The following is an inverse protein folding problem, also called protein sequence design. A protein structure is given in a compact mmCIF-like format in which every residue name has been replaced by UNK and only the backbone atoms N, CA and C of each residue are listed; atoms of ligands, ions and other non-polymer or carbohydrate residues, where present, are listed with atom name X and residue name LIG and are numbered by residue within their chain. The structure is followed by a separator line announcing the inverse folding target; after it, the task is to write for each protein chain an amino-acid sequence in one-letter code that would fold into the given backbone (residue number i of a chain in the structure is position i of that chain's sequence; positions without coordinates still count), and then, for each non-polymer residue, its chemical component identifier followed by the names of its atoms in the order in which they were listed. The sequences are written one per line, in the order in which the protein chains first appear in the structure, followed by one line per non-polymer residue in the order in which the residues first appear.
data_IF_225036432391
#
_entry.id   IF_225036432391
#
_cell.length_a   1.000
_cell.length_b   1.000
_cell.length_c   1.000
_cell.angle_alpha   90.00
_cell.angle_beta   90.00
_cell.angle_gamma   90.00
#
_symmetry.space_group_name_H-M   'P 1'
#
loop_
_entity.id
_entity.type
_entity.pdbx_description
1 polymer ?
#
# COMPACT_ATOMS: atom_id res chain seq x y z
N UNK A 1 -13.01 10.87 26.59
CA UNK A 1 -12.63 9.51 26.35
C UNK A 1 -11.34 8.95 26.77
N UNK A 2 -11.43 7.45 26.85
CA UNK A 2 -9.75 7.03 27.87
C UNK A 2 -8.76 7.58 26.45
N UNK A 3 -7.94 7.84 27.90
CA UNK A 3 -6.31 7.68 27.09
C UNK A 3 -5.85 6.65 27.00
N UNK A 4 -6.36 5.84 26.01
CA UNK A 4 -6.05 4.64 25.73
C UNK A 4 -4.93 4.16 24.29
N UNK A 5 -4.40 3.07 24.34
CA UNK A 5 -4.03 2.84 23.06
C UNK A 5 -5.46 2.60 22.17
N UNK A 6 -5.64 2.41 20.45
CA UNK A 6 -6.33 1.45 19.70
C UNK A 6 -6.16 0.11 19.77
N UNK A 7 -6.94 -0.42 19.88
CA UNK A 7 -7.12 -1.95 19.74
C UNK A 7 -7.11 -2.54 18.59
N UNK A 8 -6.02 -3.42 18.10
CA UNK A 8 -5.84 -4.00 17.17
C UNK A 8 -6.02 -5.41 17.19
N UNK A 9 -7.33 -5.69 16.24
CA UNK A 9 -7.32 -7.05 15.76
C UNK A 9 -6.57 -7.48 14.58
N UNK A 10 -5.85 -9.03 14.37
CA UNK A 10 -5.00 -9.29 13.31
C UNK A 10 -5.62 -10.63 12.34
N UNK A 11 -6.00 -10.09 11.13
CA UNK A 11 -6.17 -11.86 10.20
C UNK A 11 -4.98 -11.93 9.19
N UNK A 12 -4.61 -13.21 9.80
CA UNK A 12 -3.52 -13.69 9.08
C UNK A 12 -2.46 -13.22 9.87
N UNK A 13 -1.10 -13.00 9.07
CA UNK A 13 -0.12 -13.08 10.02
C UNK A 13 0.58 -13.67 11.09
N UNK A 14 0.26 -14.91 10.69
CA UNK A 14 1.13 -15.99 11.63
C UNK A 14 2.63 -15.74 11.97
N UNK A 15 3.28 -17.15 12.49
CA UNK A 15 4.35 -16.69 12.57
C UNK A 15 5.55 -16.94 11.72
N UNK A 16 4.39 -18.09 10.48
CA UNK A 16 5.11 -17.98 8.39
C UNK A 16 5.04 -17.29 7.72
N UNK A 17 4.51 -16.12 8.21
CA UNK A 17 4.08 -15.20 7.29
C UNK A 17 4.80 -13.71 7.50
N UNK A 18 5.44 -13.38 6.63
CA UNK A 18 6.58 -12.38 6.57
C UNK A 18 5.58 -10.90 6.51
N UNK A 19 5.05 -10.33 6.24
CA UNK A 19 4.02 -9.62 5.57
C UNK A 19 3.52 -9.08 7.35
N UNK A 20 3.04 -9.90 8.11
CA UNK A 20 2.43 -9.98 9.46
C UNK A 20 3.30 -9.28 10.31
N UNK A 21 4.78 -9.85 10.09
CA UNK A 21 5.52 -8.96 11.09
C UNK A 21 5.99 -7.78 11.11
N UNK A 22 5.79 -7.19 9.69
CA UNK A 22 6.03 -5.98 9.22
C UNK A 22 4.97 -5.10 9.53
N UNK A 23 3.83 -5.42 8.94
CA UNK A 23 2.43 -4.98 9.85
C UNK A 23 2.72 -4.35 11.33
N UNK A 24 3.17 -5.39 12.58
CA UNK A 24 3.16 -5.37 13.47
C UNK A 24 3.60 -4.42 13.71
N UNK A 25 5.29 -4.13 13.68
CA UNK A 25 6.35 -3.59 13.93
C UNK A 25 5.91 -2.36 13.53
N UNK A 26 5.38 -1.96 12.54
CA UNK A 26 4.84 -0.81 11.78
C UNK A 26 3.57 0.16 12.70
N UNK A 27 2.84 -1.06 13.33
CA UNK A 27 1.75 -0.41 14.33
C UNK A 27 2.00 0.02 15.44
N UNK A 28 3.15 -0.75 15.73
CA UNK A 28 3.68 -0.49 17.40
C UNK A 28 4.74 0.68 17.69
N UNK A 29 5.16 1.19 16.80
CA UNK A 29 6.31 2.12 16.59
C UNK A 29 5.90 3.28 17.16
N UNK A 30 4.80 3.96 16.87
CA UNK A 30 4.26 5.20 17.62
C UNK A 30 3.97 5.06 18.90
N UNK A 31 3.32 3.65 19.45
CA UNK A 31 3.20 3.64 20.94
C UNK A 31 1.78 3.79 20.62
N UNK A 32 0.97 4.17 19.72
CA UNK A 32 -0.83 4.36 19.84
C UNK A 32 -1.57 3.07 19.06
N UNK A 33 -1.16 2.00 18.92
CA UNK A 33 -1.78 0.86 18.72
C UNK A 33 -0.94 -0.27 19.62
N UNK A 34 -1.95 -1.14 20.25
CA UNK A 34 -1.74 -2.61 20.67
C UNK A 34 -2.59 -3.84 20.12
N UNK A 35 -2.02 -5.25 19.92
CA UNK A 35 -2.43 -6.12 19.58
C UNK A 35 -3.15 -6.66 20.48
N UNK A 36 -4.70 -6.83 20.02
CA UNK A 36 -5.36 -7.41 21.64
C UNK A 36 -6.17 -8.82 21.21
N UNK A 37 -6.13 -9.13 19.92
CA UNK A 37 -6.68 -10.22 19.41
C UNK A 37 -6.21 -10.55 18.09
N UNK A 38 -6.43 -11.77 17.53
CA UNK A 38 -6.27 -12.57 15.83
C UNK A 38 -6.93 -14.14 15.74
N UNK A 39 -7.53 -14.21 14.44
CA UNK A 39 -6.88 -15.29 13.37
C UNK A 39 -5.74 -15.28 12.60
N UNK A 40 -4.66 -16.21 13.32
CA UNK A 40 -3.63 -15.69 12.23
C UNK A 40 -3.46 -16.94 11.35
N UNK A 41 -3.91 -18.02 11.14
CA UNK A 41 -4.19 -18.81 9.97
C UNK A 41 -5.44 -19.56 9.88
N UNK A 42 -5.60 -20.15 8.76
CA UNK A 42 -6.26 -21.31 8.65
C UNK A 42 -6.22 -22.61 9.42
N UNK A 43 -5.14 -22.44 9.71
CA UNK A 43 -4.55 -23.90 10.29
C UNK A 43 -4.82 -23.39 12.05
N UNK A 44 -5.53 -24.28 12.69
CA UNK A 44 -5.80 -23.76 14.32
C UNK A 44 -4.56 -23.27 15.49
N UNK A 45 -4.03 -24.72 14.86
CA UNK A 45 -1.99 -24.72 15.38
C UNK A 45 -1.44 -23.89 15.55
N UNK A 46 -1.11 -23.14 14.24
CA UNK A 46 -0.46 -22.30 14.14
C UNK A 46 -1.35 -20.81 14.15
N UNK A 47 -2.29 -20.82 13.95
CA UNK A 47 -3.00 -19.85 15.09
C UNK A 47 -2.56 -19.65 16.68
N UNK A 48 -3.17 -20.53 16.94
CA UNK A 48 -2.69 -20.72 18.58
C UNK A 48 -1.43 -20.47 19.20
N UNK A 49 -0.19 -21.15 18.35
CA UNK A 49 0.94 -20.94 18.33
C UNK A 49 1.42 -19.25 18.04
N UNK A 50 1.02 -19.08 17.14
CA UNK A 50 1.52 -17.49 17.04
C UNK A 50 0.93 -16.57 18.01
N UNK A 51 -0.78 -16.31 18.11
CA UNK A 51 -1.16 -15.93 18.98
C UNK A 51 -0.70 -15.73 20.50
N UNK A 52 0.09 -17.04 20.91
CA UNK A 52 1.10 -16.61 22.15
C UNK A 52 2.20 -16.45 22.05
N UNK A 53 2.68 -16.84 20.74
CA UNK A 53 3.91 -15.92 20.59
C UNK A 53 4.01 -14.38 20.55
N UNK A 54 2.83 -13.71 20.33
CA UNK A 54 2.70 -12.21 20.09
C UNK A 54 1.96 -11.95 21.65
N UNK A 55 2.17 -12.86 22.91
CA UNK A 55 1.43 -12.81 23.98
C UNK A 55 0.10 -12.32 24.42
N UNK A 56 -0.49 -12.40 23.10
CA UNK A 56 -2.13 -12.45 23.65
C UNK A 56 -2.79 -13.73 24.84
N UNK A 57 -3.47 -13.49 25.31
CA UNK A 57 -4.19 -14.73 26.16
C UNK A 57 -5.46 -15.81 25.51
N UNK A 58 -5.49 -16.86 25.44
CA UNK A 58 -5.96 -18.07 25.02
C UNK A 58 -7.40 -17.78 23.95
N UNK A 59 -7.93 -16.89 25.26
CA UNK A 59 -9.57 -16.69 24.76
C UNK A 59 -9.40 -15.43 23.52
N UNK A 60 -8.20 -15.01 23.13
CA UNK A 60 -8.21 -13.59 22.35
C UNK A 60 -7.90 -14.11 20.86
N UNK A 61 -7.34 -15.31 21.06
CA UNK A 61 -6.93 -16.13 19.79
C UNK A 61 -7.91 -16.53 19.18
N UNK A 62 -8.27 -16.85 17.82
CA UNK A 62 -9.51 -17.19 17.57
C UNK A 62 -8.92 -17.95 16.46
N UNK A 63 -10.48 -19.25 15.94
CA UNK A 63 -9.93 -20.39 15.37
C UNK A 63 -10.49 -20.02 13.65
N UNK A 64 -11.03 -18.70 13.35
CA UNK A 64 -11.56 -18.60 12.19
C UNK A 64 -11.54 -16.47 12.83
N UNK A 65 -12.03 -15.76 11.35
CA UNK A 65 -12.35 -14.62 11.85
C UNK A 65 -13.53 -14.07 11.56
N UNK A 66 -14.48 -15.16 11.37
CA UNK A 66 -15.83 -15.07 11.47
C UNK A 66 -16.37 -15.26 13.19
N UNK A 67 -15.66 -16.02 13.79
CA UNK A 67 -15.75 -16.46 15.46
C UNK A 67 -15.06 -15.06 15.53
N UNK A 68 -14.13 -14.69 15.34
CA UNK A 68 -13.29 -13.26 16.06
C UNK A 68 -14.29 -11.95 16.23
N UNK A 69 -14.58 -11.85 14.74
CA UNK A 69 -15.70 -10.65 14.82
C UNK A 69 -17.21 -10.57 15.60
N UNK A 70 -17.57 -11.83 15.67
CA UNK A 70 -18.61 -11.52 16.06
C UNK A 70 -18.25 -12.12 17.58
N UNK A 71 -17.33 -12.55 17.83
CA UNK A 71 -17.15 -12.13 19.94
C UNK A 71 -16.57 -10.61 20.29
N UNK A 72 -16.01 -10.62 19.04
CA UNK A 72 -15.39 -8.97 19.79
C UNK A 72 -16.50 -7.89 19.21
N UNK A 73 -17.20 -8.40 19.01
CA UNK A 73 -18.70 -7.13 18.58
C UNK A 73 -19.47 -6.73 20.10
N UNK A 74 -19.62 -8.62 20.74
CA UNK A 74 -20.51 -8.78 22.03
C UNK A 74 -19.43 -8.26 23.19
N UNK A 75 -18.36 -7.93 22.92
CA UNK A 75 -17.44 -7.20 24.38
C UNK A 75 -17.87 -5.56 24.26
N UNK A 76 -17.76 -5.22 25.72
CA UNK A 76 -17.53 -3.85 25.28
C UNK A 76 -16.84 -2.92 24.64
N UNK A 77 -17.32 -1.55 24.73
CA UNK A 77 -16.66 -0.95 23.70
C UNK A 77 -15.05 -0.59 24.19
N UNK A 78 -14.70 -0.54 25.23
CA UNK A 78 -13.95 -0.03 26.22
C UNK A 78 -12.59 -1.46 26.27
N UNK A 79 -13.20 -2.53 25.84
CA UNK A 79 -12.38 -3.79 26.42
C UNK A 79 -12.14 -4.72 24.44
N UNK A 80 -13.42 -4.49 23.39
CA UNK A 80 -13.04 -4.61 22.04
C UNK A 80 -11.89 -4.16 21.29
N UNK A 81 -11.78 -5.15 20.23
CA UNK A 81 -10.70 -4.21 19.12
C UNK A 81 -11.65 -2.90 18.86
N UNK A 82 -10.51 -1.90 18.50
CA UNK A 82 -10.58 -0.79 17.71
C UNK A 82 -10.94 -0.73 15.76
N UNK A 83 -10.03 -1.91 15.39
CA UNK A 83 -9.82 -1.81 13.99
C UNK A 83 -8.84 -3.15 13.44
N UNK A 84 -9.36 -4.09 12.83
CA UNK A 84 -8.77 -5.19 12.43
C UNK A 84 -7.77 -4.66 11.08
N UNK A 85 -6.92 -5.32 11.26
CA UNK A 85 -5.36 -5.48 9.81
C UNK A 85 -5.36 -6.73 9.21
N UNK A 86 -5.67 -6.67 8.33
CA UNK A 86 -5.77 -7.84 6.74
C UNK A 86 -4.94 -8.03 6.15
N UNK A 87 -3.71 -9.58 6.05
CA UNK A 87 -2.59 -9.55 5.52
C UNK A 87 -3.07 -10.73 5.03
N UNK A 88 -3.91 -11.21 4.99
CA UNK A 88 -3.81 -12.78 3.86
C UNK A 88 -3.75 -12.45 2.71
N UNK A 89 -3.60 -13.36 1.58
CA UNK A 89 -3.19 -13.50 0.26
C UNK A 89 -4.44 -12.98 -0.31
N UNK A 90 -4.38 -12.21 -1.33
CA UNK A 90 -5.15 -11.29 -2.39
C UNK A 90 -6.51 -11.32 -1.95
N UNK A 91 -6.93 -12.59 -2.82
CA UNK A 91 -8.44 -13.67 -2.43
C UNK A 91 -9.03 -13.52 -0.85
N UNK A 92 -8.42 -13.88 0.04
CA UNK A 92 -8.73 -13.38 1.25
C UNK A 92 -9.09 -12.17 1.83
N UNK A 93 -8.95 -11.30 1.32
CA UNK A 93 -9.02 -9.57 1.79
C UNK A 93 -10.21 -9.20 2.15
N UNK A 94 -11.68 -9.46 0.68
CA UNK A 94 -12.68 -8.75 0.97
C UNK A 94 -13.77 -9.53 2.02
N UNK A 95 -14.03 -10.14 2.09
CA UNK A 95 -14.69 -11.27 3.07
C UNK A 95 -14.37 -11.05 4.57
N UNK A 96 -13.14 -10.86 4.92
CA UNK A 96 -13.21 -10.26 6.33
C UNK A 96 -12.94 -8.75 6.65
N UNK A 97 -12.86 -7.90 5.67
CA UNK A 97 -12.73 -6.70 5.61
C UNK A 97 -14.66 -6.08 5.74
N UNK A 98 -15.33 -6.55 4.86
CA UNK A 98 -16.68 -6.40 4.67
C UNK A 98 -17.41 -6.25 6.26
N UNK A 99 -16.95 -8.05 6.49
CA UNK A 99 -17.76 -8.36 7.97
C UNK A 99 -16.74 -7.53 9.07
N UNK A 100 -15.72 -7.18 9.27
CA UNK A 100 -15.34 -5.64 9.95
C UNK A 100 -16.09 -4.77 10.08
N UNK A 101 -16.24 -3.99 8.65
CA UNK A 101 -16.98 -2.50 8.28
C UNK A 101 -18.42 -3.28 9.01
N UNK A 102 -19.13 -4.11 8.66
CA UNK A 102 -20.25 -4.63 9.18
C UNK A 102 -20.72 -5.33 10.66
N UNK A 103 -19.82 -5.09 11.15
CA UNK A 103 -19.96 -5.14 13.04
C UNK A 103 -19.38 -3.85 13.24
N UNK A 104 -18.90 -3.00 13.00
CA UNK A 104 -18.63 -1.21 13.30
C UNK A 104 -17.25 -1.06 13.37
N UNK A 105 -16.33 -2.04 13.00
CA UNK A 105 -14.45 -1.65 13.51
C UNK A 105 -14.19 -1.04 11.92
N UNK A 106 -13.36 -0.64 12.35
CA UNK A 106 -12.43 0.43 11.26
C UNK A 106 -11.45 -0.94 10.59
N UNK A 107 -10.66 -0.75 9.10
CA UNK A 107 -10.30 -1.61 8.58
C UNK A 107 -8.84 -1.49 8.35
N UNK A 108 -7.76 -1.71 8.47
CA UNK A 108 -6.37 -1.54 7.23
C UNK A 108 -6.06 -2.99 6.68
N UNK A 109 -6.22 -3.46 5.69
CA UNK A 109 -5.66 -3.94 4.27
C UNK A 109 -4.65 -3.73 3.87
N UNK A 110 -4.07 -5.19 3.50
CA UNK A 110 -3.10 -5.19 2.51
C UNK A 110 -3.18 -5.00 0.93
N UNK A 111 -2.13 -4.92 0.25
CA UNK A 111 -2.73 -4.29 -0.78
C UNK A 111 -2.34 -5.89 -2.26
N UNK A 112 -3.16 -5.73 -3.25
CA UNK A 112 -4.26 -5.06 -3.82
C UNK A 112 -5.69 -5.29 -2.48
N UNK A 113 -6.32 -4.28 -2.79
CA UNK A 113 -7.20 -4.28 -1.34
C UNK A 113 -8.05 -5.42 -1.84
N UNK A 114 -8.77 -6.05 -2.55
CA UNK A 114 -9.38 -6.85 -2.90
C UNK A 114 -9.28 -8.00 -4.30
N UNK A 115 -9.63 -9.26 -4.41
CA UNK A 115 -9.24 -10.13 -5.61
C UNK A 115 -10.39 -9.39 -6.95
N UNK A 116 -11.07 -8.62 -6.99
CA UNK A 116 -11.75 -8.20 -7.96
C UNK A 116 -12.28 -6.87 -8.03
N UNK A 117 -12.38 -5.84 -8.75
CA UNK A 117 -12.66 -4.39 -8.90
C UNK A 117 -14.27 -4.52 -8.27
N UNK A 118 -15.24 -5.44 -8.60
CA UNK A 118 -16.34 -5.48 -8.14
C UNK A 118 -16.42 -5.78 -6.33
N UNK A 119 -15.57 -6.27 -6.13
CA UNK A 119 -15.28 -6.28 -4.60
C UNK A 119 -15.35 -5.59 -3.85
N UNK A 120 -14.28 -4.54 -4.91
CA UNK A 120 -13.70 -3.16 -4.32
C UNK A 120 -14.28 -2.49 -4.13
N UNK A 121 -15.77 -2.11 -5.32
CA UNK A 121 -16.77 -1.11 -5.48
C UNK A 121 -17.60 -1.48 -4.00
N UNK A 122 -17.61 -2.67 -3.86
CA UNK A 122 -18.89 -3.14 -2.95
C UNK A 122 -17.99 -2.47 -1.01
N UNK A 123 -16.70 -2.79 -1.15
CA UNK A 123 -16.17 -2.37 0.22
C UNK A 123 -16.30 -0.63 0.02
N UNK A 124 -15.74 0.09 -1.29
CA UNK A 124 -16.15 1.16 -0.92
C UNK A 124 -17.36 1.89 -0.50
N UNK A 125 -18.67 1.17 -1.18
CA UNK A 125 -19.46 1.48 -0.76
C UNK A 125 -20.27 0.99 0.81
N UNK A 126 -19.65 0.31 1.01
CA UNK A 126 -19.80 -0.12 2.79
C UNK A 126 -19.07 1.09 3.58
N UNK A 127 -17.94 1.06 3.30
CA UNK A 127 -16.83 2.76 3.80
C UNK A 127 -17.85 3.70 4.10
N UNK A 128 -18.42 4.22 2.98
CA UNK A 128 -19.00 5.26 2.89
C UNK A 128 -20.92 5.25 3.40
N UNK A 129 -21.10 3.96 3.64
CA UNK A 129 -22.70 3.81 4.51
C UNK A 129 -22.08 3.75 5.85
N UNK A 130 -21.27 3.48 6.34
CA UNK A 130 -20.65 3.18 7.85
C UNK A 130 -19.97 4.44 8.09
N UNK A 131 -19.35 5.56 7.45
CA UNK A 131 -18.51 6.60 7.57
C UNK A 131 -17.40 5.60 8.63
N UNK A 132 -16.72 4.47 8.60
CA UNK A 132 -15.59 4.32 9.35
C UNK A 132 -14.62 4.61 8.31
N UNK A 133 -13.56 4.20 8.75
CA UNK A 133 -12.48 3.83 8.25
C UNK A 133 -11.51 3.28 7.80
N UNK A 134 -11.10 3.34 6.68
CA UNK A 134 -9.99 1.77 5.66
C UNK A 134 -9.03 2.70 5.22
N UNK A 135 -8.04 1.66 5.72
CA UNK A 135 -6.57 2.11 5.29
C UNK A 135 -5.91 1.16 4.23
N UNK A 136 -5.64 1.52 3.28
CA UNK A 136 -4.68 0.70 2.28
C UNK A 136 -3.42 0.85 2.42
N UNK A 137 -2.21 -0.30 2.22
CA UNK A 137 -0.57 -0.29 2.36
C UNK A 137 -0.50 -0.23 1.54
N UNK A 138 0.03 0.93 0.72
CA UNK A 138 0.63 1.06 -0.15
C UNK A 138 1.90 2.33 0.25
N UNK A 139 2.89 1.61 0.92
CA UNK A 139 3.97 2.04 1.60
C UNK A 139 4.71 3.15 0.85
N UNK A 140 4.75 2.89 -0.18
CA UNK A 140 5.98 4.39 -0.63
C UNK A 140 5.44 5.45 -1.00
N UNK A 141 4.22 5.79 -0.72
CA UNK A 141 3.51 7.35 -0.56
C UNK A 141 3.98 8.10 0.56
N UNK A 142 4.23 6.65 1.67
CA UNK A 142 4.14 7.25 3.35
C UNK A 142 5.65 7.38 3.64
N UNK A 143 7.01 7.77 2.75
CA UNK A 143 8.06 8.31 3.01
C UNK A 143 7.83 9.78 2.62
N UNK A 144 9.16 10.28 4.13
CA UNK A 144 8.44 11.87 3.94
C UNK A 144 9.51 12.63 2.93
N UNK A 145 10.14 12.00 2.23
CA UNK A 145 10.59 12.43 0.49
C UNK A 145 9.69 12.16 -0.41
N UNK A 146 8.96 11.29 -0.45
CA UNK A 146 7.80 11.49 -1.29
C UNK A 146 6.38 12.34 -0.79
N UNK A 147 6.10 12.54 0.37
CA UNK A 147 5.63 13.47 0.55
C UNK A 147 6.01 15.05 0.28
N UNK A 148 7.16 15.08 0.26
CA UNK A 148 8.01 16.17 0.17
C UNK A 148 7.61 16.52 -1.38
N UNK A 149 8.36 15.60 -2.19
CA UNK A 149 8.14 15.49 -3.50
C UNK A 149 6.28 16.45 -4.34
N UNK A 150 5.35 15.18 -3.49
CA UNK A 150 4.00 15.97 -3.77
C UNK A 150 3.72 17.38 -3.51
N UNK A 151 4.42 17.66 -2.56
CA UNK A 151 4.04 18.81 -2.15
C UNK A 151 4.87 20.30 -2.91
N UNK A 152 6.58 19.80 -3.58
CA UNK A 152 6.98 20.75 -4.11
C UNK A 152 6.12 20.52 -5.82
N UNK A 153 5.76 19.55 -6.00
CA UNK A 153 4.72 19.56 -7.30
C UNK A 153 3.30 20.52 -7.33
N UNK A 154 2.51 20.09 -5.97
CA UNK A 154 1.43 21.40 -5.52
C UNK A 154 1.46 22.53 -5.09
N UNK A 155 3.13 22.88 -4.81
CA UNK A 155 3.26 24.46 -5.02
C UNK A 155 3.75 24.66 -6.48
N UNK A 156 3.83 24.67 -7.42
CA UNK A 156 3.72 24.86 -8.81
C UNK A 156 5.25 24.81 -8.99
N UNK A 157 6.30 24.00 -8.23
CA UNK A 157 8.10 24.52 -8.73
C UNK A 157 8.54 24.02 -9.71
N UNK A 158 7.85 23.05 -10.01
CA UNK A 158 8.34 22.32 -11.34
C UNK A 158 7.49 22.91 -12.68
N UNK A 159 6.47 23.70 -12.33
CA UNK A 159 5.58 24.23 -13.89
C UNK A 159 4.98 23.02 -14.22
N UNK A 160 4.39 23.46 -15.05
CA UNK A 160 3.31 22.40 -15.86
C UNK A 160 4.21 21.40 -16.14
N UNK A 161 3.19 20.02 -15.75
CA UNK A 161 3.88 18.39 -15.45
C UNK A 161 3.84 18.26 -17.04
N UNK A 162 4.89 17.66 -17.80
CA UNK A 162 5.28 17.05 -19.09
C UNK A 162 5.33 15.23 -19.08
N UNK A 163 6.27 14.54 -18.52
CA UNK A 163 6.66 13.74 -17.90
C UNK A 163 6.64 13.07 -16.70
N UNK A 164 6.51 11.72 -16.74
CA UNK A 164 6.52 10.97 -15.43
C UNK A 164 7.17 9.68 -16.14
N UNK A 165 8.33 9.05 -15.49
CA UNK A 165 8.51 7.71 -15.56
C UNK A 165 9.03 6.92 -14.29
N UNK A 166 8.12 5.55 -13.81
CA UNK A 166 7.91 5.59 -12.75
C UNK A 166 8.36 3.62 -13.21
N UNK A 167 9.43 3.28 -12.18
CA UNK A 167 10.38 2.14 -12.44
C UNK A 167 9.83 0.70 -10.77
N UNK A 168 9.59 -0.05 -10.89
CA UNK A 168 9.97 -0.90 -9.28
C UNK A 168 10.77 -2.46 -10.49
N UNK A 169 11.84 -2.48 -9.63
CA UNK A 169 12.24 -4.04 -10.17
C UNK A 169 12.55 -4.50 -9.08
N UNK A 170 12.50 -6.35 -9.20
CA UNK A 170 12.97 -7.01 -8.20
C UNK A 170 13.42 -8.65 -9.16
N UNK A 171 14.30 -8.60 -8.30
CA UNK A 171 14.65 -10.20 -8.97
C UNK A 171 14.51 -11.60 -8.76
N UNK A 172 13.54 -11.67 -7.48
CA UNK A 172 13.22 -12.46 -6.42
C UNK A 172 12.27 -13.60 -7.44
N UNK A 173 11.63 -13.69 -8.05
CA UNK A 173 11.15 -14.53 -9.35
C UNK A 173 11.87 -14.75 -10.30
N UNK A 174 13.18 -14.48 -10.46
CA UNK A 174 13.83 -14.64 -11.79
C UNK A 174 14.19 -16.61 -12.60
N UNK A 175 13.56 -17.00 -10.90
CA UNK A 175 13.56 -18.86 -11.18
C UNK A 175 12.35 -19.19 -10.55
N UNK A 176 11.87 -20.22 -11.08
CA UNK A 176 10.69 -20.46 -10.72
C UNK A 176 10.88 -21.08 -9.25
N UNK A 177 10.85 -20.64 -8.08
CA UNK A 177 11.17 -20.73 -6.58
C UNK A 177 9.33 -21.19 -6.53
N UNK A 178 8.59 -20.71 -6.73
CA UNK A 178 7.15 -21.47 -6.58
C UNK A 178 7.08 -23.17 -6.58
N UNK A 179 7.78 -23.58 -7.39
CA UNK A 179 8.29 -25.19 -7.34
C UNK A 179 8.94 -25.88 -6.23
N UNK A 180 10.04 -25.03 -5.59
CA UNK A 180 10.73 -25.60 -4.75
C UNK A 180 9.88 -25.57 -3.17
N UNK A 181 8.65 -25.18 -2.85
CA UNK A 181 8.03 -25.29 -2.01
C UNK A 181 7.95 -23.75 -0.62
N UNK A 182 7.93 -23.06 -1.51
CA UNK A 182 8.03 -21.58 -0.84
C UNK A 182 6.48 -21.18 -0.45
N UNK A 183 5.85 -20.69 0.38
CA UNK A 183 4.53 -20.35 0.50
C UNK A 183 4.33 -19.14 -0.01
N UNK A 184 5.97 -17.95 0.12
CA UNK A 184 5.14 -16.41 -0.55
C UNK A 184 5.37 -16.33 -2.05
N UNK A 185 6.08 -17.60 -2.47
CA UNK A 185 6.30 -17.69 -4.56
C UNK A 185 4.90 -18.44 -4.71
N UNK A 186 4.49 -19.30 -3.49
CA UNK A 186 3.76 -20.03 -4.32
C UNK A 186 1.73 -19.44 -4.43
N UNK A 187 1.45 -18.69 -3.45
CA UNK A 187 0.29 -18.37 -3.60
C UNK A 187 0.29 -16.92 -4.64
N UNK A 188 1.76 -15.99 -4.73
CA UNK A 188 1.60 -14.82 -6.05
C UNK A 188 1.63 -15.16 -7.43
N UNK A 189 2.33 -16.44 -7.49
CA UNK A 189 2.26 -17.09 -8.94
C UNK A 189 0.44 -18.38 -8.90
N UNK A 190 -0.06 -17.96 -8.36
CA UNK A 190 -1.04 -18.86 -8.38
C UNK A 190 -2.24 -17.97 -8.86
N UNK A 191 -3.38 -17.69 -10.17
CA UNK A 191 -4.29 -17.05 -10.25
C UNK A 191 -5.00 -16.90 -9.90
N UNK A 192 -5.58 -18.12 -9.17
CA UNK A 192 -6.49 -18.67 -8.33
C UNK A 192 -6.64 -17.57 -6.15
N UNK A 193 -5.56 -17.43 -6.49
CA UNK A 193 -5.17 -16.75 -5.12
C UNK A 193 -4.94 -15.35 -5.42
N UNK A 194 -3.94 -14.97 -6.05
CA UNK A 194 -3.20 -13.51 -6.41
C UNK A 194 -4.54 -13.06 -7.45
N UNK A 195 -4.92 -13.56 -8.35
CA UNK A 195 -5.98 -12.80 -9.22
C UNK A 195 -5.29 -12.92 -10.51
N UNK A 196 -6.05 -11.90 -11.32
CA UNK A 196 -5.48 -11.70 -12.81
C UNK A 196 -4.11 -11.56 -13.60
N UNK A 197 -3.20 -10.42 -12.38
CA UNK A 197 -2.28 -10.00 -12.58
C UNK A 197 -1.23 -10.86 -11.79
N UNK A 198 0.37 -10.72 -12.01
CA UNK A 198 1.30 -11.51 -11.25
C UNK A 198 1.89 -10.19 -10.87
N UNK A 199 2.73 -9.95 -11.27
CA UNK A 199 3.88 -8.62 -11.52
C UNK A 199 3.33 -7.60 -11.49
N UNK A 200 2.52 -7.26 -11.76
CA UNK A 200 1.55 -6.27 -12.23
C UNK A 200 0.60 -5.67 -11.21
N UNK A 201 0.07 -6.75 -10.40
CA UNK A 201 -1.22 -6.64 -9.59
C UNK A 201 -0.17 -6.78 -8.13
N UNK A 202 1.18 -7.42 -8.18
CA UNK A 202 1.73 -7.09 -7.03
C UNK A 202 2.51 -5.94 -6.36
N UNK A 203 3.79 -5.24 -7.68
CA UNK A 203 4.22 -4.57 -7.68
C UNK A 203 3.72 -3.06 -8.56
N UNK A 204 3.42 -3.43 -9.96
CA UNK A 204 3.07 -2.69 -10.33
C UNK A 204 1.85 -1.39 -10.06
N UNK A 205 1.26 -2.25 -9.13
CA UNK A 205 0.06 -1.10 -8.01
C UNK A 205 1.09 -0.01 -7.18
N UNK A 206 1.74 -0.59 -7.06
CA UNK A 206 2.74 0.76 -5.98
C UNK A 206 3.55 1.45 -7.22
N UNK A 207 3.93 1.62 -7.87
CA UNK A 207 4.33 2.21 -8.89
C UNK A 207 3.46 3.10 -9.65
N UNK A 208 2.08 2.34 -10.04
CA UNK A 208 1.16 3.37 -10.19
C UNK A 208 0.60 4.16 -9.13
N UNK A 209 0.29 3.82 -8.02
CA UNK A 209 0.29 4.44 -7.15
C UNK A 209 0.58 6.07 -6.52
N UNK A 210 2.29 5.47 -6.38
CA UNK A 210 3.01 6.60 -6.29
C UNK A 210 3.35 7.45 -7.35
N UNK A 211 3.25 7.10 -8.53
CA UNK A 211 3.24 7.97 -9.73
C UNK A 211 1.61 9.15 -9.85
N UNK A 212 0.67 8.70 -9.18
CA UNK A 212 -0.38 9.63 -9.07
C UNK A 212 -0.94 10.33 -7.75
N UNK A 213 0.00 9.57 -6.52
CA UNK A 213 0.30 10.08 -5.63
C UNK A 213 0.45 11.68 -5.80
N UNK A 214 1.97 11.89 -6.11
CA UNK A 214 2.87 12.69 -6.46
C UNK A 214 2.73 13.45 -7.02
N UNK A 215 2.28 13.27 -8.56
CA UNK A 215 1.33 14.36 -9.42
C UNK A 215 0.31 15.02 -8.77
N UNK A 216 -0.64 13.91 -8.03
CA UNK A 216 -1.56 14.49 -8.08
C UNK A 216 -2.84 14.41 -9.31
N UNK A 217 -2.23 14.35 -10.40
CA UNK A 217 -3.18 13.66 -11.56
C UNK A 217 -3.37 11.87 -12.09
N UNK A 218 -4.35 11.76 -12.19
CA UNK A 218 -5.00 10.97 -12.80
C UNK A 218 -4.86 10.14 -14.27
N UNK A 219 -4.07 8.75 -14.12
CA UNK A 219 -4.68 8.05 -14.96
C UNK A 219 -5.93 8.08 -15.81
N UNK A 220 -5.74 8.37 -17.38
CA UNK A 220 -6.70 8.39 -17.99
C UNK A 220 -6.86 7.26 -19.53
N UNK A 221 -5.24 7.30 -19.58
CA UNK A 221 -5.40 5.76 -20.93
C UNK A 221 -3.75 4.86 -20.70
N UNK A 222 -3.72 3.71 -21.19
CA UNK A 222 -3.31 3.29 -20.69
C UNK A 222 -2.81 1.96 -21.93
N UNK A 223 -1.40 1.91 -22.56
CA UNK A 223 -0.99 1.03 -23.76
C UNK A 223 0.32 0.40 -22.92
N UNK A 224 -0.31 -1.36 -22.42
CA UNK A 224 0.60 -2.55 -22.20
C UNK A 224 1.18 -2.97 -22.69
N UNK A 225 2.42 -3.86 -21.99
CA UNK A 225 2.65 -5.18 -22.72
C UNK A 225 3.27 -6.01 -21.71
N UNK A 226 2.29 -7.37 -21.29
CA UNK A 226 2.94 -7.95 -20.16
C UNK A 226 3.43 -9.16 -21.21
N UNK A 227 4.33 -9.99 -20.14
CA UNK A 227 4.57 -11.07 -20.47
C UNK A 227 5.26 -11.81 -18.95
N UNK A 228 5.28 -13.15 -19.31
CA UNK A 228 5.61 -14.27 -18.62
C UNK A 228 7.21 -14.82 -19.20
N UNK A 229 8.31 -14.80 -18.78
CA UNK A 229 9.47 -14.95 -19.49
C UNK A 229 9.60 -16.10 -18.23
N UNK A 230 9.52 -16.93 -17.62
CA UNK A 230 9.35 -17.95 -16.39
C UNK A 230 8.72 -19.35 -17.04
N UNK A 231 9.32 -19.88 -17.70
CA UNK A 231 8.52 -21.29 -18.58
C UNK A 231 7.35 -21.69 -18.06
N UNK A 232 6.07 -21.54 -18.38
CA UNK A 232 4.85 -21.86 -17.88
C UNK A 232 4.03 -21.13 -16.53
N UNK A 233 4.76 -20.15 -16.33
CA UNK A 233 4.10 -19.10 -14.87
C UNK A 233 2.79 -18.83 -15.51
N UNK A 234 1.71 -18.95 -14.88
CA UNK A 234 0.37 -18.73 -15.66
C UNK A 234 0.02 -17.17 -15.32
N UNK A 235 1.20 -16.13 -14.79
CA UNK A 235 0.41 -15.00 -14.69
C UNK A 235 2.14 -14.22 -14.88
N UNK A 236 1.78 -12.49 -15.44
CA UNK A 236 2.98 -11.72 -16.10
C UNK A 236 3.80 -11.73 -14.47
N UNK A 237 4.82 -12.05 -15.07
CA UNK A 237 6.20 -11.63 -14.02
C UNK A 237 6.96 -10.77 -14.49
N UNK A 238 6.52 -9.77 -15.45
CA UNK A 238 7.16 -8.47 -16.46
C UNK A 238 5.97 -7.70 -16.75
N UNK A 239 6.11 -6.82 -17.18
CA UNK A 239 5.22 -5.64 -17.74
C UNK A 239 5.49 -4.11 -17.72
N UNK A 240 5.50 -3.66 -18.86
CA UNK A 240 5.86 -2.03 -19.49
C UNK A 240 4.29 -1.72 -19.83
N UNK A 241 3.97 -0.13 -19.67
CA UNK A 241 3.29 0.69 -20.07
C UNK A 241 3.70 2.16 -20.40
N UNK A 242 2.86 2.82 -21.29
CA UNK A 242 3.05 3.73 -21.53
C UNK A 242 1.65 4.47 -20.73
N UNK A 243 1.65 5.66 -20.07
CA UNK A 243 0.78 6.19 -19.68
C UNK A 243 0.14 7.68 -19.68
N UNK A 244 -1.17 8.03 -19.80
CA UNK A 244 -1.65 9.54 -20.19
C UNK A 244 -2.59 9.54 -19.20
N UNK A 245 -1.89 10.65 -18.48
CA UNK A 245 -2.61 11.03 -17.35
C UNK A 245 -3.55 12.92 -17.98
N UNK A 246 -4.21 12.76 -16.98
CA UNK A 246 -4.96 14.22 -16.90
C UNK A 246 -4.10 15.58 -17.61
N UNK A 247 -4.63 16.41 -18.40
CA UNK A 247 -3.51 17.47 -18.45
C UNK A 247 -2.67 17.17 -19.79
N UNK A 248 -2.71 16.21 -20.40
CA UNK A 248 -1.84 15.94 -21.35
C UNK A 248 -0.36 15.24 -20.94
N UNK A 249 -0.24 15.28 -19.94
CA UNK A 249 1.06 14.30 -19.20
C UNK A 249 1.32 13.29 -19.59
N UNK A 250 2.40 12.90 -20.33
CA UNK A 250 2.60 11.28 -20.71
C UNK A 250 3.71 10.60 -19.37
N UNK A 251 3.11 9.39 -19.31
CA UNK A 251 4.45 8.51 -18.95
C UNK A 251 4.66 7.14 -19.41
N UNK A 252 5.42 6.78 -18.77
CA UNK A 252 5.92 4.92 -18.70
C UNK A 252 5.96 4.27 -17.16
N UNK A 253 5.55 3.49 -17.46
CA UNK A 253 5.56 2.86 -16.08
C UNK A 253 6.29 1.23 -16.41
N UNK A 254 7.01 0.57 -15.53
CA UNK A 254 7.55 -1.03 -15.92
C UNK A 254 7.78 -1.81 -14.46
N UNK A 255 7.45 -2.91 -14.55
CA UNK A 255 7.62 -3.54 -13.48
C UNK A 255 8.18 -4.70 -13.52
N UNK A 256 8.84 -5.28 -13.04
CA UNK A 256 9.68 -6.88 -13.37
C UNK A 256 9.88 -7.10 -11.81
N UNK A 257 9.62 -8.76 -11.70
CA UNK A 257 9.94 -9.62 -10.58
C UNK A 257 11.07 -10.28 -11.03
N UNK A 258 11.53 -10.42 -11.98
CA UNK A 258 12.70 -11.22 -13.04
C UNK A 258 13.98 -10.43 -13.18
N UNK A 259 14.08 -9.16 -12.66
CA UNK A 259 15.44 -8.35 -12.67
C UNK A 259 16.70 -8.99 -11.82
N UNK A 260 17.42 -10.16 -12.53
CA UNK A 260 18.19 -10.86 -12.08
C UNK A 260 19.06 -9.89 -10.90
N UNK A 261 19.81 -10.25 -10.09
CA UNK A 261 20.15 -9.25 -9.09
C UNK A 261 19.74 -7.81 -8.60
N UNK A 262 18.51 -7.37 -9.08
CA UNK A 262 18.04 -6.28 -8.36
C UNK A 262 17.07 -7.05 -6.80
N UNK A 263 17.70 -6.63 -5.84
CA UNK A 263 16.73 -6.80 -4.68
C UNK A 263 15.46 -6.04 -4.26
N UNK A 264 15.21 -5.01 -4.22
CA UNK A 264 13.82 -4.37 -3.99
C UNK A 264 14.39 -2.52 -4.67
N UNK A 265 13.73 -2.24 -5.58
CA UNK A 265 13.95 -0.97 -6.09
C UNK A 265 12.86 -0.10 -6.92
N UNK A 266 11.97 0.54 -6.43
CA UNK A 266 10.91 1.90 -6.56
C UNK A 266 11.52 3.01 -6.78
N UNK A 267 11.49 3.32 -8.30
CA UNK A 267 12.03 4.98 -8.38
C UNK A 267 11.18 5.51 -9.57
N UNK A 268 11.34 6.80 -8.94
CA UNK A 268 10.19 8.11 -9.72
C UNK A 268 10.98 8.94 -10.34
N UNK A 269 10.76 9.47 -11.46
CA UNK A 269 11.59 10.97 -12.02
C UNK A 269 10.16 11.38 -13.02
N UNK A 270 9.89 12.69 -12.45
CA UNK A 270 9.04 13.61 -13.09
C UNK A 270 9.66 14.82 -13.57
N UNK A 271 8.99 15.22 -14.45
CA UNK A 271 9.43 16.44 -15.58
C UNK A 271 8.40 17.28 -15.76
N UNK A 272 8.83 18.78 -15.47
CA UNK A 272 7.70 19.63 -15.86
C UNK A 272 8.37 20.65 -16.60
N UNK A 273 8.16 21.99 -16.83
CA UNK A 273 8.27 23.06 -17.85
C UNK A 273 9.90 23.98 -17.22
N UNK A 274 9.89 23.97 -15.59
CA UNK A 274 10.45 24.74 -14.38
C UNK A 274 11.52 23.77 -14.25
N UNK A 275 11.62 22.17 -14.20
CA UNK A 275 12.32 21.40 -13.51
C UNK A 275 11.67 20.38 -13.32
N UNK A 276 12.80 18.97 -12.50
CA UNK A 276 12.33 17.88 -12.28
C UNK A 276 12.70 17.30 -11.46
N UNK A 277 12.17 16.21 -10.94
CA UNK A 277 11.99 15.82 -9.28
C UNK A 277 12.19 13.86 -9.74
N UNK A 278 13.95 13.70 -8.39
CA UNK A 278 13.97 12.46 -8.53
C UNK A 278 13.78 11.48 -7.08
N UNK A 279 13.29 10.56 -6.96
CA UNK A 279 13.56 9.79 -5.68
C UNK A 279 13.69 8.24 -6.45
N UNK A 280 14.04 7.36 -5.27
CA UNK A 280 14.18 5.76 -4.82
C UNK A 280 14.69 5.45 -3.83
N UNK A 281 13.77 4.58 -3.73
CA UNK A 281 13.70 4.10 -2.31
C UNK A 281 14.99 3.36 -1.71
N UNK A 282 15.88 2.96 -2.30
CA UNK A 282 17.31 2.28 -1.89
C UNK A 282 18.02 3.64 -1.52
N UNK A 283 17.52 4.84 -1.90
CA UNK A 283 18.56 6.36 -0.90
C UNK A 283 16.81 6.61 -0.44
N UNK A 284 16.36 6.42 0.47
CA UNK A 284 14.61 6.95 0.56
C UNK A 284 14.91 8.20 1.17
N UNK A 285 15.80 8.89 2.07
CA UNK A 285 16.12 10.09 2.50
C UNK A 285 16.59 10.79 2.11
N UNK A 286 16.59 10.98 0.82
CA UNK A 286 16.98 11.87 0.11
C UNK A 286 16.15 12.12 -1.05
N UNK A 287 15.46 13.14 -2.00
CA UNK A 287 15.04 13.59 -3.03
C UNK A 287 15.81 14.77 -3.43
N UNK A 288 16.05 14.30 -4.97
CA UNK A 288 16.82 15.26 -6.35
C UNK A 288 15.84 16.01 -6.78
N UNK A 289 16.44 17.53 -6.48
CA UNK A 289 15.32 18.37 -7.35
C UNK A 289 16.30 18.96 -8.55
N UNK A 290 15.87 18.85 -10.53
CA UNK A 290 16.86 19.67 -10.94
C UNK A 290 16.39 20.57 -11.79
N UNK A 291 17.18 21.27 -12.21
CA UNK A 291 17.10 22.48 -12.70
C UNK A 291 17.50 23.07 -14.33
N UNK A 292 16.85 23.62 -14.92
CA UNK A 292 17.76 23.64 -16.09
C UNK A 292 18.55 25.25 -15.80
N UNK A 293 18.24 26.05 -15.30
CA UNK A 293 19.41 27.11 -14.68
C UNK A 293 20.05 26.92 -14.01
N UNK A 294 20.35 26.22 -12.84
CA UNK A 294 20.78 25.81 -11.77
C UNK A 294 21.57 25.13 -11.38
N UNK A 295 22.42 24.91 -10.27
CA UNK A 295 22.91 23.70 -10.01
C UNK A 295 21.81 22.34 -9.26
N UNK A 296 21.85 21.28 -9.55
CA UNK A 296 20.58 20.16 -9.11
C UNK A 296 20.89 20.32 -7.51
N UNK A 297 19.53 20.01 -6.88
CA UNK A 297 19.34 20.22 -5.18
C UNK A 297 19.01 18.86 -4.78
N UNK A 298 20.26 18.26 -3.82
CA UNK A 298 19.64 17.10 -2.66
C UNK A 298 19.33 17.63 -1.93
N UNK A 299 17.40 17.53 -1.79
CA UNK A 299 17.27 17.53 -0.31
C UNK A 299 17.09 16.78 0.65
N UNK A 300 17.90 16.62 2.10
CA UNK A 300 17.89 15.50 3.23
C UNK A 300 16.46 15.44 4.07
N UNK A 301 16.39 14.30 4.17
CA UNK A 301 14.85 14.43 4.94
C UNK A 301 15.64 14.69 6.63
N UNK A 302 14.59 14.96 7.24
CA UNK A 302 15.21 15.24 8.93
C UNK A 302 15.80 16.55 8.83
N UNK A 303 15.44 17.20 8.08
CA UNK A 303 16.01 18.76 8.17
C UNK A 303 14.99 19.70 8.06
N UNK A 304 14.70 20.85 9.13
CA UNK A 304 13.40 21.20 9.00
C UNK A 304 13.53 22.81 8.64
N UNK A 305 14.66 23.12 7.97
CA UNK A 305 14.53 24.43 7.29
C UNK A 305 13.92 24.72 5.91
N UNK A 306 13.97 23.43 5.04
CA UNK A 306 13.53 23.37 3.83
C UNK A 306 12.51 22.64 3.37
N UNK A 307 11.78 21.47 4.28
CA UNK A 307 11.16 20.53 4.34
C UNK A 307 9.26 21.28 3.89
N UNK A 308 8.77 20.72 3.74
CA UNK A 308 6.87 21.02 4.28
C UNK A 308 6.25 20.43 5.30
N UNK A 309 5.87 20.97 5.77
CA UNK A 309 4.73 20.75 7.32
C UNK A 309 4.62 18.83 7.09
N UNK A 310 3.85 18.73 5.57
CA UNK A 310 3.58 17.12 5.44
C UNK A 310 4.89 16.33 5.55
N UNK A 311 6.05 16.69 5.08
CA UNK A 311 7.35 15.74 5.26
C UNK A 311 7.93 15.64 6.59
N UNK A 312 7.49 16.72 7.23
CA UNK A 312 8.15 17.03 8.36
C UNK A 312 7.12 16.15 9.53
N UNK A 313 5.52 16.47 9.31
CA UNK A 313 4.59 15.10 10.01
C UNK A 313 5.07 14.08 9.92
N UNK A 314 5.45 13.14 9.04
CA UNK A 314 6.00 11.90 8.48
C UNK A 314 7.36 11.46 8.92
N UNK A 315 8.27 12.60 9.72
CA UNK A 315 9.56 12.45 10.29
C UNK A 315 10.09 12.34 11.22
N UNK A 316 10.29 11.05 12.01
CA UNK A 316 10.61 10.81 13.70
C UNK A 316 12.06 11.47 13.82
N UNK A 317 12.76 11.02 13.23
CA UNK A 317 14.47 11.45 13.19
C UNK A 317 14.88 12.88 13.28
N UNK A 318 16.00 13.10 14.03
CA UNK A 318 16.78 14.41 13.15
C UNK A 318 17.54 14.02 12.06
N UNK A 319 17.79 15.31 11.29
CA UNK A 319 18.68 15.19 10.50
C UNK A 319 19.76 14.72 10.73
N UNK A 320 20.15 13.26 9.92
CA UNK A 320 21.25 12.35 10.03
C UNK A 320 21.15 10.93 10.46
N UNK A 321 19.75 10.58 10.63
CA UNK A 321 19.33 9.80 11.35
C UNK A 321 18.76 8.98 9.86
N UNK A 322 18.71 8.08 9.64
CA UNK A 322 17.69 7.38 8.03
C UNK A 322 16.82 6.90 8.81
N UNK A 323 15.74 7.38 8.20
CA UNK A 323 14.36 6.23 8.37
C UNK A 323 14.20 5.49 7.06
N UNK A 324 13.65 4.23 7.14
CA UNK A 324 13.50 3.48 5.75
C UNK A 324 12.14 2.75 6.14
N UNK A 325 11.89 1.55 5.41
CA UNK A 325 10.76 0.94 4.71
C UNK A 325 9.48 0.75 6.19
N UNK A 326 10.06 0.69 7.65
CA UNK A 326 9.03 0.40 8.36
C UNK A 326 8.64 1.63 8.99
N UNK A 327 9.25 2.77 9.32
CA UNK A 327 8.84 4.23 9.44
C UNK A 327 7.90 4.39 8.73
N UNK A 328 8.25 4.17 6.91
CA UNK A 328 7.37 4.66 6.17
C UNK A 328 6.27 3.42 6.24
N UNK A 329 6.07 2.97 6.84
CA UNK A 329 4.73 1.87 6.82
C UNK A 329 4.40 2.47 8.10
N UNK A 330 5.05 2.41 9.34
CA UNK A 330 4.15 3.21 10.55
C UNK A 330 3.54 4.58 10.46
N UNK A 331 3.77 5.40 8.90
CA UNK A 331 3.16 6.50 8.89
C UNK A 331 1.40 6.35 8.25
N UNK A 332 1.84 5.14 7.89
CA UNK A 332 0.29 4.81 7.06
C UNK A 332 -0.74 4.68 8.75
N UNK A 333 0.00 3.92 9.64
CA UNK A 333 -0.71 3.14 11.09
C UNK A 333 -0.82 4.87 11.68
N UNK A 334 0.03 5.53 12.05
CA UNK A 334 -0.35 6.79 12.44
C UNK A 334 -1.13 7.70 12.08
N UNK A 335 -1.26 8.21 10.87
CA UNK A 335 -2.34 8.72 10.09
C UNK A 335 -3.72 8.36 10.44
N UNK A 336 -3.91 6.79 10.14
CA UNK A 336 -4.89 6.08 10.15
C UNK A 336 -5.29 5.95 11.79
N UNK A 337 -4.58 6.10 12.87
CA UNK A 337 -4.97 5.83 14.19
C UNK A 337 -5.08 7.10 14.51
N UNK A 338 -4.67 7.94 14.40
CA UNK A 338 -5.00 9.79 14.28
C UNK A 338 -6.36 9.99 14.27
N UNK A 339 -6.66 9.90 12.88
CA UNK A 339 -7.65 9.45 12.22
C UNK A 339 -9.10 8.84 12.88
N UNK A 340 -8.83 7.62 13.39
CA UNK A 340 -9.60 7.01 14.06
C UNK A 340 -10.15 7.38 15.50
N UNK A 341 -9.11 8.16 15.76
CA UNK A 341 -9.01 8.65 17.33
C UNK A 341 -9.57 10.29 17.11
N UNK A 342 -9.70 11.29 16.32
CA UNK A 342 -10.17 12.00 16.08
C UNK A 342 -11.88 12.03 15.88
N UNK A 343 -12.35 10.87 14.75
CA UNK A 343 -13.40 10.82 14.29
C UNK A 343 -14.22 10.38 15.98
N UNK A 344 -13.95 9.15 16.64
CA UNK A 344 -14.30 8.83 17.91
C UNK A 344 -14.27 9.64 19.13
N UNK A 345 -13.65 10.91 19.07
CA UNK A 345 -13.52 12.12 19.40
C UNK A 345 -14.93 12.92 19.18
N UNK A 346 -15.39 12.86 17.91
CA UNK A 346 -16.36 13.95 17.26
C UNK A 346 -15.56 15.21 16.44
N UNK A 347 -14.03 15.09 16.05
CA UNK A 347 -12.90 15.98 15.68
C UNK A 347 -12.77 15.53 14.43
N UNK A 348 -12.82 16.71 13.61
CA UNK A 348 -12.49 16.88 12.59
C UNK A 348 -10.85 16.43 12.30
N UNK A 349 -10.43 15.56 11.79
CA UNK A 349 -9.34 14.83 11.31
C UNK A 349 -8.71 15.80 10.36
N UNK A 350 -7.08 16.37 10.85
CA UNK A 350 -6.54 17.45 9.93
C UNK A 350 -6.27 16.56 8.64
N UNK A 351 -5.55 17.43 7.67
CA UNK A 351 -5.18 16.78 6.70
C UNK A 351 -3.91 16.25 6.50
N UNK A 352 -2.98 15.91 7.02
CA UNK A 352 -1.99 15.31 7.52
C UNK A 352 -2.30 14.01 7.96
N UNK A 353 -3.59 13.63 8.84
CA UNK A 353 -3.99 12.91 9.72
C UNK A 353 -4.57 11.84 8.38
N UNK A 354 -5.10 12.62 7.69
CA UNK A 354 -5.87 11.63 6.49
C UNK A 354 -4.98 11.39 5.10
N UNK A 355 -3.84 11.90 5.96
CA UNK A 355 -2.50 11.50 4.06
C UNK A 355 -2.39 9.95 4.24
N UNK A 356 -3.03 9.17 4.38
CA UNK A 356 -2.98 7.69 3.78
C UNK A 356 -3.63 7.13 2.55
N UNK A 357 -3.36 6.04 2.30
CA UNK A 357 -4.09 5.07 1.04
C UNK A 357 -5.53 5.03 1.45
N UNK A 358 -6.57 5.41 1.29
CA UNK A 358 -7.82 5.52 1.16
C UNK A 358 -8.79 3.98 0.62
N UNK A 359 -9.73 3.85 0.66
CA UNK A 359 -10.63 2.88 -0.24
C UNK A 359 -10.92 3.44 -1.51
N UNK A 360 -10.48 4.41 -1.67
CA UNK A 360 -10.73 5.41 -3.40
C UNK A 360 -9.72 4.71 -3.83
N UNK A 361 -8.27 4.45 -3.48
CA UNK A 361 -6.95 3.95 -4.01
C UNK A 361 -7.52 2.85 -4.20
N UNK A 362 -7.76 1.64 -3.41
CA UNK A 362 -8.09 0.38 -3.53
C UNK A 362 -8.71 0.26 -4.45
N UNK A 363 -9.94 1.16 -4.81
CA UNK A 363 -10.53 1.03 -5.83
C UNK A 363 -10.41 1.04 -7.19
N UNK A 364 -9.01 1.73 -7.42
CA UNK A 364 -8.24 2.79 -8.55
C UNK A 364 -7.21 1.90 -8.79
N UNK A 365 -6.99 0.68 -7.50
CA UNK A 365 -5.69 -0.19 -7.85
C UNK A 365 -5.96 -1.28 -8.25
N UNK A 366 -7.55 -1.55 -8.14
CA UNK A 366 -8.69 -2.44 -8.97
C UNK A 366 -8.31 -2.37 -10.71
N UNK A 367 -9.28 -1.42 -10.82
CA UNK A 367 -9.04 -0.48 -12.01
C UNK A 367 -8.00 -0.53 -12.41
N UNK A 368 -6.60 0.08 -12.27
CA UNK A 368 -5.10 -0.11 -12.89
C UNK A 368 -5.26 -1.97 -13.32
N UNK A 369 -5.61 -2.39 -12.33
CA UNK A 369 -4.91 -4.06 -12.90
C UNK A 369 -5.71 -4.47 -13.92
N UNK A 370 -7.47 -4.01 -13.71
CA UNK A 370 -7.66 -3.96 -15.05
C UNK A 370 -7.72 -3.55 -16.26
N UNK A 371 -7.05 -2.30 -15.99
CA UNK A 371 -6.80 -1.83 -17.30
C UNK A 371 -5.90 -2.36 -17.63
N UNK A 372 -4.65 -2.58 -16.77
CA UNK A 372 -3.03 -3.10 -17.35
C UNK A 372 -3.54 -4.68 -17.75
N UNK A 373 -4.19 -5.19 -17.61
CA UNK A 373 -4.27 -6.60 -18.59
C UNK A 373 -5.42 -6.36 -19.90
N UNK A 374 -5.97 -6.06 -19.48
CA UNK A 374 -6.97 -5.54 -20.67
C UNK A 374 -5.86 -5.17 -21.56
N UNK A 375 -5.24 -4.26 -21.73
CA UNK A 375 -4.32 -3.53 -22.71
C UNK A 375 -3.12 -4.59 -22.83
N UNK A 376 -2.61 -4.98 -21.87
CA UNK A 376 -1.10 -5.83 -22.28
C UNK A 376 -1.53 -7.13 -22.84
N UNK A 377 -2.74 -7.99 -22.91
CA UNK A 377 -2.78 -9.20 -23.50
C UNK A 377 -3.96 -8.89 -24.68
N UNK A 378 -4.08 -7.53 -25.10
CA UNK A 378 -5.11 -6.92 -26.00
C UNK A 378 -4.27 -6.90 -27.49
N UNK A 379 -3.60 -7.78 -28.82
CA UNK A 379 -2.99 -7.26 -29.34
C UNK A 379 -3.62 -6.23 -30.40
N UNK A 380 -4.71 -6.06 -30.58
CA UNK A 380 -5.58 -5.37 -31.93
C UNK A 380 -5.91 -3.80 -30.95
N UNK A 381 -5.83 -3.52 -29.45
CA UNK A 381 -5.92 -2.33 -28.98
C UNK A 381 -4.89 -2.53 -28.11
N UNK A 382 -4.04 -2.03 -27.82
CA UNK A 382 -3.29 -1.73 -27.30
C UNK A 382 -3.77 -0.53 -26.22
N UNK A 383 -4.04 0.47 -26.75
CA UNK A 383 -4.30 1.66 -26.10
C UNK A 383 -6.58 1.50 -25.64
N UNK A 384 -5.96 1.18 -24.22
CA UNK A 384 -7.52 1.25 -23.28
C UNK A 384 -7.81 2.91 -22.50
N UNK A 385 -8.65 2.92 -23.07
CA UNK A 385 -9.16 3.69 -21.71
C UNK A 385 -9.22 3.33 -19.60
N UNK A 386 -9.20 3.91 -19.31
CA UNK A 386 -9.45 3.67 -17.76
C UNK A 386 -10.16 3.09 -17.26
N UNK A 387 -10.56 2.02 -17.06
CA UNK A 387 -11.76 0.77 -16.77
C UNK A 387 -12.39 1.51 -15.22
N UNK A 388 -13.78 1.99 -15.68
CA UNK A 388 -14.01 2.48 -14.05
C UNK A 388 -15.00 1.44 -13.55
#
# INVERSE_FOLDING_TARGET
MENRKLRMGMVGGGSDAFIGAIHRRAAFMENQIELVCGCFSVNPEISRSSGRSYFLPDDRIYDSYAEMFEREAALPEGERMDFVTIVTPNKWHFEPAMMALERGFNVVVDKPMTFSLEEAKLLEKKVEETGLTLALTHVYSAYPAVKEAKMRIANGELGKLRRVYVEYTQGWLSERIELQGGNNAGWRTNPKLTGKAGCIGDIGTHAWHLSEYITGLKVEQVCADLHSFAPGRPVDDDGAAFLRYENGVAGVLTATQIGTGEANNIRIRIYGEKGGLEWQQMQPNTLTLKWDNRPAEVLQIGNNGYLSDLALWNTRTPAGHPEGFIEAFSNIYKNFALTVRAKKNGEEPTAEMLDFPTVHDGVRGMQFIETMVTAGYNDEQKWQNWIE
#
